data_IF_314055400976
#
_entry.id   IF_314055400976
#
_cell.length_a   1.000
_cell.length_b   1.000
_cell.length_c   1.000
_cell.angle_alpha   90.00
_cell.angle_beta   90.00
_cell.angle_gamma   90.00
#
_symmetry.space_group_name_H-M   'P 1'
#
loop_
_entity.id
_entity.type
_entity.pdbx_description
1 polymer ?
#
# COMPACT_ATOMS: atom_id res chain seq x y z
N UNK A 1 -8.75 -15.93 -23.00
CA UNK A 1 -9.06 -15.06 -23.96
C UNK A 1 -7.96 -13.66 -23.60
N UNK A 2 -7.03 -13.30 -24.60
CA UNK A 2 -6.79 -11.38 -24.98
C UNK A 2 -7.92 -11.16 -25.88
N UNK A 3 -8.24 -10.38 -25.39
CA UNK A 3 -9.46 -9.09 -25.97
C UNK A 3 -8.26 -7.97 -26.39
N UNK A 4 -8.31 -7.34 -28.00
CA UNK A 4 -7.09 -6.01 -27.93
C UNK A 4 -7.75 -4.84 -27.21
N UNK A 5 -7.22 -3.95 -27.42
CA UNK A 5 -7.21 -2.72 -26.24
C UNK A 5 -8.74 -1.73 -27.21
N UNK A 6 -8.31 -1.80 -28.86
CA UNK A 6 -9.10 -1.04 -29.66
C UNK A 6 -10.65 -1.78 -29.68
N UNK A 7 -11.16 -3.29 -29.05
CA UNK A 7 -11.74 -4.10 -28.96
C UNK A 7 -12.49 -3.37 -27.74
N UNK A 8 -12.26 -3.46 -26.47
CA UNK A 8 -12.50 -3.24 -25.56
C UNK A 8 -13.42 -1.74 -25.16
N UNK A 9 -12.45 -1.03 -25.99
CA UNK A 9 -12.22 0.88 -26.34
C UNK A 9 -14.21 0.88 -27.01
N UNK A 10 -14.03 0.30 -28.21
CA UNK A 10 -15.51 0.57 -28.70
C UNK A 10 -16.49 -0.12 -27.79
N UNK A 11 -16.28 -1.20 -27.39
CA UNK A 11 -17.26 -2.02 -26.59
C UNK A 11 -17.84 -0.80 -25.10
N UNK A 12 -16.63 -0.40 -24.55
CA UNK A 12 -17.06 0.73 -23.67
C UNK A 12 -17.74 1.82 -24.24
N UNK A 13 -17.70 2.29 -25.00
CA UNK A 13 -17.96 3.91 -25.89
C UNK A 13 -19.60 3.17 -26.18
N UNK A 14 -19.74 2.22 -26.43
CA UNK A 14 -21.72 1.80 -26.91
C UNK A 14 -21.71 1.50 -25.55
N UNK A 15 -21.24 0.93 -24.46
CA UNK A 15 -22.47 1.56 -23.22
C UNK A 15 -22.06 2.47 -22.76
N UNK A 16 -21.26 3.38 -22.80
CA UNK A 16 -21.34 4.80 -22.29
C UNK A 16 -21.96 5.98 -22.61
N UNK A 17 -22.79 5.26 -23.98
CA UNK A 17 -23.47 6.75 -24.43
C UNK A 17 -24.86 6.71 -23.30
N UNK A 18 -25.69 8.17 -23.38
CA UNK A 18 -26.96 8.21 -22.48
C UNK A 18 -28.30 7.21 -23.26
N UNK A 19 -28.03 6.91 -24.33
CA UNK A 19 -29.29 5.71 -24.42
C UNK A 19 -28.29 4.42 -24.78
N UNK A 20 -27.12 4.10 -24.00
CA UNK A 20 -26.10 2.91 -24.03
C UNK A 20 -26.94 1.41 -23.82
N UNK A 21 -26.31 0.59 -24.52
CA UNK A 21 -26.66 -0.46 -24.87
C UNK A 21 -26.31 -1.32 -23.06
N UNK A 22 -26.89 -1.61 -22.13
CA UNK A 22 -26.88 -2.56 -20.99
C UNK A 22 -25.57 -3.84 -21.30
N UNK A 23 -24.61 -3.55 -20.34
CA UNK A 23 -23.63 -4.98 -20.39
C UNK A 23 -24.18 -6.20 -20.49
N UNK A 24 -25.92 -6.22 -19.98
CA UNK A 24 -26.16 -7.70 -20.01
C UNK A 24 -26.76 -7.65 -21.61
N UNK A 25 -27.13 -6.74 -22.09
CA UNK A 25 -27.64 -7.01 -23.63
C UNK A 25 -26.49 -7.47 -24.75
N UNK A 26 -25.46 -6.07 -24.39
CA UNK A 26 -24.10 -6.50 -25.08
C UNK A 26 -23.39 -7.95 -24.87
N UNK A 27 -23.79 -8.36 -23.79
CA UNK A 27 -23.06 -9.74 -23.30
C UNK A 27 -24.16 -11.29 -24.36
N UNK A 28 -25.02 -10.86 -24.35
CA UNK A 28 -25.92 -11.88 -24.94
C UNK A 28 -25.55 -11.43 -26.83
N UNK A 29 -25.29 -10.17 -26.99
CA UNK A 29 -24.98 -10.02 -28.98
C UNK A 29 -23.11 -10.48 -29.31
N UNK A 30 -22.57 -10.05 -27.96
CA UNK A 30 -20.57 -10.25 -28.66
C UNK A 30 -20.65 -11.52 -28.03
N UNK A 31 -21.66 -12.32 -27.14
CA UNK A 31 -20.68 -13.36 -26.41
C UNK A 31 -19.73 -13.48 -24.91
N UNK A 32 -19.42 -12.01 -24.84
CA UNK A 32 -18.82 -11.64 -23.66
C UNK A 32 -19.24 -11.58 -22.46
N UNK A 33 -18.79 -12.42 -21.11
CA UNK A 33 -19.24 -12.49 -20.09
C UNK A 33 -19.42 -10.99 -19.78
N UNK A 34 -20.66 -10.85 -19.04
CA UNK A 34 -21.58 -9.05 -18.46
C UNK A 34 -20.30 -9.02 -17.77
N UNK A 35 -19.99 -9.81 -16.35
CA UNK A 35 -18.56 -9.30 -15.53
C UNK A 35 -17.53 -8.63 -16.46
N UNK A 36 -17.22 -9.04 -17.75
CA UNK A 36 -15.92 -8.29 -18.04
C UNK A 36 -16.54 -7.26 -18.38
N UNK A 37 -17.73 -7.06 -19.65
CA UNK A 37 -17.91 -5.92 -20.16
C UNK A 37 -18.07 -4.55 -18.95
N UNK A 38 -18.57 -4.97 -17.67
CA UNK A 38 -18.30 -4.43 -16.87
C UNK A 38 -17.61 -3.91 -15.71
N UNK A 39 -16.67 -4.84 -15.63
CA UNK A 39 -15.19 -4.06 -15.68
C UNK A 39 -14.83 -3.28 -16.27
N UNK A 40 -14.50 -3.64 -17.72
CA UNK A 40 -13.88 -2.70 -18.76
C UNK A 40 -14.41 -0.89 -18.59
N UNK A 41 -15.65 -1.00 -18.51
CA UNK A 41 -16.87 0.17 -18.72
C UNK A 41 -16.34 1.01 -17.43
N UNK A 42 -15.87 0.41 -16.12
CA UNK A 42 -15.24 0.64 -14.34
C UNK A 42 -14.28 1.21 -14.76
N UNK A 43 -13.23 0.42 -15.46
CA UNK A 43 -11.97 0.91 -15.59
C UNK A 43 -11.48 2.01 -16.64
N UNK A 44 -12.53 1.92 -17.50
CA UNK A 44 -12.54 3.32 -18.36
C UNK A 44 -12.74 4.60 -17.25
N UNK A 45 -13.62 4.37 -16.82
CA UNK A 45 -14.66 5.35 -15.78
C UNK A 45 -13.26 6.05 -15.15
N UNK A 46 -12.79 5.24 -14.23
CA UNK A 46 -11.51 5.39 -13.39
C UNK A 46 -10.42 6.49 -14.06
N UNK A 47 -10.65 5.62 -15.17
CA UNK A 47 -9.19 6.31 -16.24
C UNK A 47 -9.61 8.09 -16.22
N UNK A 48 -10.83 8.12 -16.35
CA UNK A 48 -11.19 9.18 -17.08
C UNK A 48 -11.53 9.91 -15.31
N UNK A 49 -11.79 9.43 -14.30
CA UNK A 49 -11.70 10.55 -12.97
C UNK A 49 -10.37 11.32 -12.93
N UNK A 50 -9.27 10.54 -13.53
CA UNK A 50 -8.11 11.31 -13.43
C UNK A 50 -8.16 12.43 -13.56
N UNK A 51 -9.03 13.18 -14.90
CA UNK A 51 -9.34 14.18 -14.62
C UNK A 51 -10.47 15.44 -14.41
N UNK A 52 -10.58 15.88 -13.84
CA UNK A 52 -11.58 16.70 -12.88
C UNK A 52 -13.34 16.81 -13.82
N UNK A 53 -13.98 16.29 -13.71
CA UNK A 53 -15.04 16.04 -14.41
C UNK A 53 -16.30 16.28 -13.78
N UNK A 54 -17.23 16.93 -13.51
CA UNK A 54 -18.32 17.48 -12.47
C UNK A 54 -19.62 16.23 -11.81
N UNK A 55 -19.69 16.11 -11.11
CA UNK A 55 -20.23 15.26 -11.10
C UNK A 55 -21.91 15.52 -11.63
N UNK A 56 -21.90 14.02 -12.85
CA UNK A 56 -22.63 13.77 -13.77
C UNK A 56 -23.94 12.97 -12.81
N UNK A 57 -24.85 13.49 -12.28
CA UNK A 57 -26.40 12.91 -11.90
C UNK A 57 -26.37 12.02 -12.64
N UNK A 58 -26.27 10.34 -12.89
CA UNK A 58 -26.33 9.38 -13.47
C UNK A 58 -27.77 8.27 -12.80
N UNK A 59 -28.48 8.42 -12.61
CA UNK A 59 -29.94 7.99 -11.32
C UNK A 59 -29.17 6.35 -11.21
N UNK A 60 -28.37 5.58 -11.53
CA UNK A 60 -27.66 4.47 -11.68
C UNK A 60 -26.60 3.83 -11.71
N UNK A 61 -25.82 5.06 -10.89
CA UNK A 61 -24.14 4.40 -10.09
C UNK A 61 -24.96 4.85 -8.54
N UNK A 62 -25.29 3.49 -7.96
CA UNK A 62 -25.36 2.69 -6.88
C UNK A 62 -24.10 2.67 -6.60
N UNK A 63 -23.16 3.58 -5.93
CA UNK A 63 -21.78 3.57 -5.39
C UNK A 63 -21.99 2.55 -4.32
N UNK A 64 -21.16 1.40 -4.66
CA UNK A 64 -21.16 0.38 -3.02
C UNK A 64 -20.51 0.72 -2.00
N UNK A 65 -21.41 1.01 -1.04
CA UNK A 65 -21.07 1.61 0.61
C UNK A 65 -19.85 1.63 0.65
N UNK A 66 -19.05 2.50 0.66
CA UNK A 66 -17.59 2.79 0.54
C UNK A 66 -17.32 2.33 2.26
N UNK A 67 -15.84 1.02 2.09
CA UNK A 67 -16.17 0.58 3.65
C UNK A 67 -15.73 1.77 4.79
N UNK A 68 -16.08 1.56 5.81
CA UNK A 68 -15.49 2.07 6.87
C UNK A 68 -13.88 2.87 7.07
N UNK A 69 -13.30 1.86 6.47
CA UNK A 69 -11.69 1.75 6.02
C UNK A 69 -11.08 2.45 5.04
N UNK A 70 -12.20 2.67 3.52
CA UNK A 70 -12.06 3.33 2.54
C UNK A 70 -12.16 4.65 2.80
N UNK A 71 -12.80 5.85 3.96
CA UNK A 71 -13.49 6.74 4.45
C UNK A 71 -11.94 7.12 4.74
N UNK A 72 -11.74 8.69 3.74
CA UNK A 72 -10.91 9.54 4.64
C UNK A 72 -10.65 10.47 5.65
N UNK A 73 -9.52 11.23 6.22
CA UNK A 73 -9.52 11.23 7.73
C UNK A 73 -11.04 12.31 7.71
N UNK A 74 -10.59 13.18 7.16
CA UNK A 74 -11.89 14.53 6.90
C UNK A 74 -13.33 13.92 6.75
N UNK A 75 -13.53 12.73 5.89
CA UNK A 75 -15.19 12.26 6.06
C UNK A 75 -15.39 11.46 7.24
N UNK A 76 -13.94 10.84 8.04
CA UNK A 76 -13.75 10.19 9.36
C UNK A 76 -14.46 11.25 10.25
N UNK A 77 -13.51 12.54 10.34
CA UNK A 77 -14.17 13.62 11.33
C UNK A 77 -15.62 14.12 11.01
N UNK A 78 -16.41 14.29 10.25
CA UNK A 78 -17.51 14.87 9.77
C UNK A 78 -18.34 14.01 10.35
N UNK A 79 -18.48 12.44 9.77
CA UNK A 79 -19.14 11.64 10.57
C UNK A 79 -19.35 11.77 12.28
N UNK A 80 -18.10 12.19 12.73
CA UNK A 80 -17.88 11.97 14.29
C UNK A 80 -18.21 13.11 14.85
N UNK A 81 -18.64 14.40 14.11
CA UNK A 81 -18.67 15.57 14.58
C UNK A 81 -20.37 15.61 14.46
N UNK A 82 -20.46 15.26 13.06
CA UNK A 82 -22.39 15.14 12.81
C UNK A 82 -23.10 14.03 13.92
N UNK A 83 -22.29 12.82 14.51
CA UNK A 83 -22.63 12.06 15.49
C UNK A 83 -23.17 12.12 16.23
N UNK A 84 -22.50 13.91 17.21
CA UNK A 84 -22.63 14.45 18.18
C UNK A 84 -23.87 14.94 18.71
N UNK A 85 -24.41 15.54 17.37
CA UNK A 85 -25.23 16.40 16.97
C UNK A 85 -26.81 15.56 17.01
N UNK A 86 -26.84 14.21 16.41
CA UNK A 86 -27.70 13.29 16.56
C UNK A 86 -28.23 12.72 17.60
N UNK A 87 -29.80 12.87 17.71
CA UNK A 87 -30.07 12.46 18.91
C UNK A 87 -30.23 10.83 19.26
N UNK A 88 -30.10 9.94 20.01
CA UNK A 88 -29.72 8.23 20.22
C UNK A 88 -30.62 8.15 19.50
N UNK A 89 -31.60 7.91 20.00
CA UNK A 89 -33.08 7.32 19.08
C UNK A 89 -32.57 7.70 17.47
N UNK A 90 -32.12 8.59 17.16
CA UNK A 90 -31.50 8.80 15.66
C UNK A 90 -29.99 8.01 15.34
N UNK A 91 -29.40 7.88 16.47
CA UNK A 91 -27.95 7.24 16.12
C UNK A 91 -27.98 6.00 15.45
N UNK A 92 -28.99 4.87 15.01
CA UNK A 92 -28.94 3.66 14.89
C UNK A 92 -29.05 4.18 13.14
N UNK A 93 -29.79 4.40 12.78
CA UNK A 93 -30.47 5.09 11.65
C UNK A 93 -29.36 5.73 10.84
N UNK A 94 -28.37 6.94 11.37
CA UNK A 94 -27.15 7.60 10.70
C UNK A 94 -26.25 6.41 10.78
N UNK A 95 -25.71 5.36 11.98
CA UNK A 95 -24.97 4.88 11.60
C UNK A 95 -24.76 3.98 10.47
N UNK A 96 -26.19 3.63 10.16
CA UNK A 96 -26.54 2.46 8.73
C UNK A 96 -26.41 3.44 7.73
N UNK A 97 -26.90 4.58 7.68
CA UNK A 97 -26.54 5.00 6.53
C UNK A 97 -25.24 5.63 6.02
N UNK A 98 -24.77 5.91 7.00
CA UNK A 98 -22.90 6.04 6.92
C UNK A 98 -22.23 4.67 6.46
N UNK A 99 -22.80 3.38 6.33
CA UNK A 99 -22.42 2.00 6.53
C UNK A 99 -21.19 2.13 7.63
N UNK A 100 -21.16 2.35 8.88
CA UNK A 100 -20.56 2.29 10.01
C UNK A 100 -21.27 1.70 11.56
N UNK A 101 -20.04 0.83 12.32
CA UNK A 101 -20.94 0.51 13.18
C UNK A 101 -20.33 1.18 14.61
N UNK A 102 -21.20 1.14 15.52
CA UNK A 102 -21.32 2.40 16.21
C UNK A 102 -19.71 2.04 17.25
N UNK A 103 -18.78 0.52 17.90
CA UNK A 103 -17.76 0.42 17.71
C UNK A 103 -16.62 1.43 17.37
N UNK A 104 -17.14 1.30 15.44
CA UNK A 104 -16.27 2.21 14.45
C UNK A 104 -16.02 3.40 15.26
N UNK A 105 -17.16 4.13 15.50
CA UNK A 105 -17.78 5.38 15.45
C UNK A 105 -16.65 5.84 16.74
N UNK A 106 -16.93 5.06 17.62
CA UNK A 106 -15.95 5.29 19.29
C UNK A 106 -14.56 5.15 19.00
N UNK A 107 -14.50 4.12 18.49
CA UNK A 107 -12.52 4.07 17.87
C UNK A 107 -11.92 5.25 17.31
N UNK A 108 -12.98 5.86 16.33
CA UNK A 108 -12.62 6.70 15.53
C UNK A 108 -12.64 8.50 16.71
N UNK A 109 -13.49 8.58 17.28
CA UNK A 109 -13.74 9.51 18.44
C UNK A 109 -12.00 9.49 19.37
N UNK A 110 -12.35 8.17 19.95
CA UNK A 110 -10.97 7.77 20.74
C UNK A 110 -9.74 8.43 19.77
N UNK A 111 -9.42 7.69 18.92
CA UNK A 111 -8.65 8.43 18.04
C UNK A 111 -8.17 9.80 18.14
N UNK A 112 -9.22 10.75 17.37
CA UNK A 112 -9.33 12.10 17.73
C UNK A 112 -8.63 12.23 18.86
N UNK A 113 -9.24 12.51 19.98
CA UNK A 113 -9.10 12.43 21.26
C UNK A 113 -7.53 11.90 21.46
N UNK A 114 -6.72 10.98 21.55
CA UNK A 114 -5.48 10.80 21.60
C UNK A 114 -4.99 11.78 20.84
N UNK A 115 -5.14 12.22 19.49
CA UNK A 115 -4.49 13.17 18.37
C UNK A 115 -3.94 14.41 19.39
N UNK A 116 -5.14 15.03 20.15
CA UNK A 116 -5.83 16.10 20.67
C UNK A 116 -4.84 16.20 21.75
N UNK A 117 -4.21 14.79 22.28
CA UNK A 117 -3.70 14.77 23.71
C UNK A 117 -2.60 15.06 23.22
N UNK A 118 -1.79 16.10 24.14
CA UNK A 118 -0.41 17.00 24.42
C UNK A 118 0.25 15.64 24.35
N UNK A 119 1.27 15.08 23.72
CA UNK A 119 2.05 14.33 23.86
C UNK A 119 2.62 13.75 24.94
N UNK A 120 2.00 12.87 25.95
CA UNK A 120 2.94 12.30 27.01
C UNK A 120 4.20 12.45 26.45
N UNK A 121 5.00 12.72 27.46
CA UNK A 121 6.56 13.16 27.50
C UNK A 121 7.00 11.46 26.50
N UNK A 122 7.36 11.67 25.49
CA UNK A 122 7.60 9.89 24.60
C UNK A 122 8.36 8.79 25.59
N UNK A 123 7.33 8.23 25.52
CA UNK A 123 7.71 7.10 26.56
C UNK A 123 9.23 6.90 26.58
N UNK A 124 10.23 6.54 27.57
CA UNK A 124 11.59 6.37 27.47
C UNK A 124 12.18 5.44 26.87
N UNK A 125 11.41 4.19 26.14
CA UNK A 125 11.25 3.13 25.74
C UNK A 125 11.51 3.42 24.26
N UNK A 126 10.99 4.80 23.65
CA UNK A 126 11.23 4.79 21.72
C UNK A 126 12.79 5.50 22.30
N UNK A 127 13.24 6.40 23.47
CA UNK A 127 14.84 6.82 23.45
C UNK A 127 15.43 5.78 23.84
N UNK A 128 15.13 4.78 24.39
CA UNK A 128 15.95 3.44 24.28
C UNK A 128 16.02 2.85 23.34
N UNK A 129 15.24 2.26 22.29
CA UNK A 129 15.25 1.71 21.27
C UNK A 129 16.18 2.34 20.20
N UNK A 130 15.97 3.88 19.96
CA UNK A 130 16.62 4.60 18.94
C UNK A 130 18.06 4.83 19.64
N UNK A 131 18.46 4.92 20.73
CA UNK A 131 19.63 4.65 21.37
C UNK A 131 20.62 3.28 21.16
N UNK A 132 19.95 2.22 20.94
CA UNK A 132 20.18 0.81 20.69
C UNK A 132 20.63 0.87 19.28
N UNK A 133 19.77 1.41 18.73
CA UNK A 133 19.60 1.40 17.21
C UNK A 133 21.22 1.88 16.20
N UNK A 134 21.26 3.48 17.27
CA UNK A 134 22.15 4.08 16.97
C UNK A 134 23.89 3.11 17.29
N UNK A 135 23.78 2.62 18.57
CA UNK A 135 24.81 1.59 19.15
C UNK A 135 25.44 0.68 18.15
N UNK A 136 23.66 -0.17 17.67
CA UNK A 136 24.10 -1.27 16.91
C UNK A 136 24.97 -0.37 15.44
N UNK A 137 24.39 0.63 14.90
CA UNK A 137 25.01 1.00 13.33
C UNK A 137 26.39 1.24 13.39
N UNK A 138 26.56 1.83 14.88
CA UNK A 138 28.31 2.28 14.84
C UNK A 138 29.29 1.25 15.21
N UNK A 139 28.51 -0.15 15.83
CA UNK A 139 29.52 -1.00 15.78
C UNK A 139 29.42 -1.97 14.61
N UNK A 140 28.26 -2.23 13.66
CA UNK A 140 28.20 -2.12 12.24
C UNK A 140 29.44 -1.77 11.62
N UNK A 141 29.01 -0.16 11.62
CA UNK A 141 30.38 0.44 10.23
C UNK A 141 31.85 0.04 11.42
N UNK A 142 32.21 0.06 12.16
CA UNK A 142 33.73 -0.64 12.62
C UNK A 142 33.64 -2.14 12.51
N UNK A 143 32.84 -2.96 12.14
CA UNK A 143 33.02 -4.20 11.93
C UNK A 143 33.35 -4.51 10.33
N UNK A 144 32.39 -3.52 9.56
CA UNK A 144 32.57 -3.38 7.91
C UNK A 144 34.04 -2.97 7.85
N UNK A 145 34.32 -1.95 8.91
CA UNK A 145 35.81 -1.44 8.42
C UNK A 145 36.81 -2.09 8.52
N UNK A 146 37.12 -3.11 10.02
CA UNK A 146 37.76 -3.61 10.15
C UNK A 146 37.87 -4.89 8.84
N UNK A 147 36.59 -5.36 8.58
CA UNK A 147 36.65 -6.53 7.60
C UNK A 147 37.28 -6.18 6.24
N UNK A 148 36.87 -4.45 5.88
CA UNK A 148 38.21 -3.77 4.37
C UNK A 148 39.06 -3.94 5.00
N UNK A 149 39.90 -3.91 5.07
CA UNK A 149 40.96 -3.90 5.89
C UNK A 149 41.61 -5.63 6.44
N UNK A 150 41.03 -5.88 6.69
CA UNK A 150 41.31 -7.59 6.39
C UNK A 150 41.28 -8.09 4.98
N UNK A 151 40.17 -7.88 4.29
CA UNK A 151 40.44 -7.88 3.16
C UNK A 151 41.32 -7.41 2.19
N UNK A 152 41.41 -5.72 2.57
CA UNK A 152 42.73 -5.39 1.59
C UNK A 152 44.41 -5.94 1.72
N UNK A 153 44.33 -6.86 3.24
CA UNK A 153 45.56 -7.17 3.20
C UNK A 153 45.75 -8.68 2.60
N UNK A 154 44.40 -9.10 2.53
CA UNK A 154 44.67 -10.39 1.69
C UNK A 154 44.47 -10.44 0.08
N UNK A 155 43.81 -9.59 -0.13
CA UNK A 155 44.40 -8.85 -1.59
C UNK A 155 45.90 -8.82 -1.80
N UNK A 156 46.31 -7.73 -1.03
CA UNK A 156 48.04 -7.56 -0.80
C UNK A 156 49.01 -8.76 -1.09
N UNK A 157 48.48 -9.63 -0.39
CA UNK A 157 49.06 -11.12 0.17
C UNK A 157 48.96 -11.43 -1.20
N UNK A 158 47.97 -11.52 -1.86
CA UNK A 158 47.99 -12.64 -3.02
C UNK A 158 48.51 -11.59 -4.17
N UNK A 159 48.65 -10.92 -4.20
CA UNK A 159 49.38 -9.43 -5.04
C UNK A 159 50.86 -9.45 -5.35
N UNK A 160 51.22 -9.63 -4.22
CA UNK A 160 52.86 -10.16 -3.67
C UNK A 160 53.41 -11.29 -3.91
N UNK A 161 52.48 -12.13 -3.62
CA UNK A 161 52.62 -14.21 -4.08
C UNK A 161 52.94 -13.77 -5.52
N UNK A 162 51.61 -13.41 -6.42
CA UNK A 162 51.28 -13.28 -8.17
C UNK A 162 52.74 -12.86 -8.40
N UNK A 163 53.10 -11.86 -8.00
CA UNK A 163 54.46 -10.75 -8.26
C UNK A 163 56.07 -11.64 -7.97
N UNK A 164 55.98 -12.24 -6.57
CA UNK A 164 57.38 -12.68 -6.42
C UNK A 164 57.74 -13.96 -6.32
N UNK A 165 56.44 -14.76 -7.08
CA UNK A 165 56.47 -15.62 -7.17
C UNK A 165 56.17 -16.79 -5.48
N UNK A 166 55.11 -17.25 -5.56
CA UNK A 166 54.82 -17.99 -3.90
C UNK A 166 55.88 -19.14 -4.25
N UNK A 167 56.56 -19.69 -3.74
CA UNK A 167 56.96 -21.02 -2.90
C UNK A 167 56.43 -21.63 -1.95
N UNK A 168 55.12 -21.72 -2.44
CA UNK A 168 54.19 -22.74 -1.67
C UNK A 168 54.85 -24.63 -2.11
N UNK A 169 56.23 -24.66 -1.67
CA UNK A 169 56.62 -26.12 -1.67
C UNK A 169 56.45 -26.63 -0.12
N UNK A 170 54.82 -27.55 -0.08
CA UNK A 170 54.40 -27.99 0.78
C UNK A 170 55.82 -29.29 1.12
N UNK A 171 56.53 -28.77 2.23
CA UNK A 171 57.34 -29.66 2.77
C UNK A 171 56.59 -30.91 3.59
N UNK A 172 56.49 -31.26 2.74
CA UNK A 172 56.04 -32.68 3.19
C UNK A 172 56.48 -33.72 3.72
N UNK A 173 56.38 -33.76 4.95
CA UNK A 173 58.04 -34.07 5.87
C UNK A 173 57.11 -35.30 5.94
N UNK A 174 57.41 -36.64 4.73
CA UNK A 174 56.98 -38.07 5.22
C UNK A 174 57.83 -38.67 6.07
N UNK A 175 57.70 -39.10 7.54
CA UNK A 175 57.99 -39.75 8.44
C UNK A 175 58.35 -40.77 7.84
N UNK A 176 59.14 -41.29 7.54
CA UNK A 176 59.70 -42.73 6.99
C UNK A 176 60.16 -43.68 8.33
N UNK A 177 59.84 -44.65 8.80
CA UNK A 177 59.77 -45.81 9.20
C UNK A 177 60.28 -45.50 11.03
#
# INVERSE_FOLDING_TARGET
MTYTQGFKSSLVRKMACPNGVSASALSREVGIPQQSLSRWLRDANVVNESGNSPISEAPWRTMSPKRPQDKSAEEKLKIVIEAETVAEDQLGAFLRRNGIHEAQLREWRAMMLSGLQKPSRPSSKTSEETRKIHALEKELLRKDKALAEAAAILILKKKVQSIWGGEDEPTDKRNGR
#
